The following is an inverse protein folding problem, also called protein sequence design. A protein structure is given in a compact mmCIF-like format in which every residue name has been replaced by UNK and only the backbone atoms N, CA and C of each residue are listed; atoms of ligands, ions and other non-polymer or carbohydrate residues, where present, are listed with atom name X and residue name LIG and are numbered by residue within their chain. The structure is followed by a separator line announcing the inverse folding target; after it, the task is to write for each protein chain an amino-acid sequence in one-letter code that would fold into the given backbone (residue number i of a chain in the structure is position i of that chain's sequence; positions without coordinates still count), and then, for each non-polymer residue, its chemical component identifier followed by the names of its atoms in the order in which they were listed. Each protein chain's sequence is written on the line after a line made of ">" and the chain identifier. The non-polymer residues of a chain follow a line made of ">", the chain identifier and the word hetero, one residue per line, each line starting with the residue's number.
data_IF_377233959639
#
_entry.id   IF_377233959639
#
_cell.length_a   1.000
_cell.length_b   1.000
_cell.length_c   1.000
_cell.angle_alpha   90.00
_cell.angle_beta   90.00
_cell.angle_gamma   90.00
#
_symmetry.space_group_name_H-M   'P 1'
#
loop_
_entity.id
_entity.type
_entity.pdbx_description
1 polymer ?
#
# COMPACT_ATOMS: atom_id res chain seq x y z
N UNK A 1 -9.08 -5.18 16.13
CA UNK A 1 -7.53 -5.44 16.30
C UNK A 1 -7.36 -3.90 15.98
N UNK A 2 -6.57 -2.95 16.99
CA UNK A 2 -6.63 -1.82 16.59
C UNK A 2 -5.13 -1.47 15.90
N UNK A 3 -5.22 -0.74 15.25
CA UNK A 3 -4.02 -0.63 14.50
C UNK A 3 -2.99 0.43 15.34
N UNK A 4 -1.58 0.22 15.46
CA UNK A 4 -1.14 0.59 16.11
C UNK A 4 -0.60 1.76 16.30
N UNK A 5 -0.67 3.10 17.40
CA UNK A 5 -0.91 4.19 17.03
C UNK A 5 0.83 4.83 15.86
N UNK A 6 0.19 5.65 14.90
CA UNK A 6 1.10 6.41 14.22
C UNK A 6 2.27 6.50 14.78
N UNK A 7 3.39 5.54 14.63
CA UNK A 7 5.27 6.12 14.78
C UNK A 7 5.32 7.06 14.19
N UNK A 8 6.21 8.42 14.36
CA UNK A 8 6.39 9.70 13.57
C UNK A 8 7.71 8.90 13.02
N UNK A 9 7.67 9.32 11.87
CA UNK A 9 8.32 9.02 10.77
C UNK A 9 10.18 9.59 11.10
N UNK A 10 11.31 8.88 11.34
CA UNK A 10 12.58 9.63 11.87
C UNK A 10 12.87 10.39 10.35
N UNK A 11 13.44 11.67 10.47
CA UNK A 11 13.47 12.57 9.68
C UNK A 11 14.64 12.32 8.49
N UNK A 12 15.69 11.26 9.07
CA UNK A 12 16.29 10.58 8.09
C UNK A 12 16.11 9.59 7.22
N UNK A 13 15.13 9.04 7.19
CA UNK A 13 14.18 8.31 6.06
C UNK A 13 13.33 9.41 5.69
N UNK A 14 12.92 10.46 5.58
CA UNK A 14 12.39 11.21 4.69
C UNK A 14 12.97 11.51 3.06
N UNK A 15 12.51 10.87 2.07
CA UNK A 15 13.46 11.09 1.13
C UNK A 15 11.62 11.80 -0.45
N UNK A 16 12.64 11.96 -1.13
CA UNK A 16 11.94 12.40 -2.35
C UNK A 16 10.78 11.59 -2.85
N UNK A 17 10.72 10.60 -2.89
CA UNK A 17 9.49 9.87 -3.06
C UNK A 17 8.84 9.34 -2.04
N UNK A 18 8.39 10.13 -0.64
CA UNK A 18 8.05 9.89 0.50
C UNK A 18 6.83 10.99 -0.42
N UNK A 19 7.93 12.14 -0.95
CA UNK A 19 6.61 13.45 -1.25
C UNK A 19 6.21 13.05 -2.73
N UNK A 20 6.75 12.66 -3.76
CA UNK A 20 6.16 11.79 -4.92
C UNK A 20 4.91 11.47 -4.66
N UNK A 21 4.57 10.14 -3.94
CA UNK A 21 4.03 9.50 -3.90
C UNK A 21 3.14 9.43 -2.53
N UNK A 22 3.38 10.90 -1.52
CA UNK A 22 2.22 10.72 -0.52
C UNK A 22 2.48 10.17 0.85
N UNK A 23 3.52 9.46 1.02
CA UNK A 23 3.99 8.06 1.82
C UNK A 23 4.50 8.81 3.15
N UNK A 24 4.50 7.48 4.54
CA UNK A 24 5.13 8.57 5.32
C UNK A 24 6.68 7.75 5.50
N UNK A 25 7.12 6.17 4.66
CA UNK A 25 7.73 6.09 5.01
C UNK A 25 8.67 5.46 3.72
N UNK A 26 9.86 5.27 3.39
CA UNK A 26 10.29 5.45 1.61
C UNK A 26 10.41 3.70 1.36
N UNK A 27 9.32 3.15 1.81
CA UNK A 27 9.40 1.62 1.73
C UNK A 27 8.32 1.04 0.74
N UNK A 28 8.50 0.36 -0.28
CA UNK A 28 7.90 -0.04 -1.18
C UNK A 28 7.44 -1.48 -1.22
N UNK A 29 6.52 -2.08 -0.71
CA UNK A 29 6.09 -3.59 -1.33
C UNK A 29 5.76 -3.75 -2.15
N UNK A 30 6.88 -4.79 -2.70
CA UNK A 30 6.78 -5.31 -4.33
C UNK A 30 5.48 -5.96 -4.35
N UNK A 31 4.94 -5.96 -5.94
CA UNK A 31 4.16 -6.72 -6.12
C UNK A 31 4.30 -8.20 -6.96
N UNK A 32 4.37 -9.11 -5.60
CA UNK A 32 4.16 -10.42 -5.88
C UNK A 32 3.21 -11.15 -6.20
N UNK A 33 3.03 -11.67 -7.71
CA UNK A 33 1.75 -12.49 -8.14
C UNK A 33 1.17 -13.27 -7.19
N UNK A 34 -0.08 -13.53 -7.02
CA UNK A 34 -0.54 -14.30 -5.61
C UNK A 34 -0.35 -14.20 -4.10
N UNK A 35 0.36 -13.13 -4.25
CA UNK A 35 1.07 -12.79 -2.72
C UNK A 35 0.36 -11.35 -2.57
N UNK A 36 0.43 -10.49 -3.29
CA UNK A 36 0.21 -9.27 -3.06
C UNK A 36 -1.29 -8.42 -3.45
N UNK A 37 -2.24 -9.15 -2.66
CA UNK A 37 -3.45 -9.22 -2.39
C UNK A 37 -3.65 -7.52 -2.03
N UNK A 38 -4.98 -7.35 -2.22
CA UNK A 38 -5.90 -6.50 -1.21
C UNK A 38 -5.37 -6.01 -0.04
N UNK A 39 -5.47 -6.69 1.01
CA UNK A 39 -5.21 -6.98 2.95
C UNK A 39 -3.49 -7.03 2.52
N UNK A 40 -2.45 -6.78 1.51
CA UNK A 40 -1.93 -6.91 1.96
C UNK A 40 -1.11 -5.69 1.72
N UNK A 41 -1.16 -4.92 0.21
CA UNK A 41 -1.36 -3.87 0.11
C UNK A 41 -2.04 -2.70 0.82
N UNK A 42 -3.55 -3.02 1.21
CA UNK A 42 -3.59 -2.15 2.68
C UNK A 42 -3.30 -2.14 3.77
N UNK A 43 -3.00 -3.23 3.89
CA UNK A 43 -2.06 -3.07 5.57
C UNK A 43 -0.92 -2.44 5.58
N UNK A 44 0.35 -2.66 4.16
CA UNK A 44 1.23 -1.78 4.05
C UNK A 44 1.22 -0.14 3.85
N UNK A 45 -0.15 0.21 3.29
CA UNK A 45 -0.81 1.44 3.10
C UNK A 45 -0.56 2.21 4.14
N UNK A 46 -1.62 1.60 5.00
CA UNK A 46 -1.72 2.14 6.51
C UNK A 46 -0.44 2.49 7.64
N UNK A 47 0.07 1.09 7.39
CA UNK A 47 1.56 1.48 7.74
C UNK A 47 2.29 2.55 7.50
N UNK A 48 2.09 3.20 6.48
CA UNK A 48 3.06 4.13 6.01
C UNK A 48 3.66 3.95 4.64
N UNK A 49 4.01 2.71 4.42
CA UNK A 49 4.29 2.66 2.93
C UNK A 49 3.56 2.48 1.38
N UNK A 50 4.26 2.77 0.60
CA UNK A 50 3.65 2.11 -0.93
C UNK A 50 3.15 0.66 -1.00
N UNK A 51 2.26 -0.03 -1.09
CA UNK A 51 1.99 -1.04 -1.24
C UNK A 51 0.81 -1.40 -2.17
N UNK A 52 1.44 -1.93 -2.99
CA UNK A 52 1.12 -2.63 -4.32
C UNK A 52 0.19 -3.87 -4.89
N UNK A 53 -0.80 -3.71 -5.33
CA UNK A 53 -1.50 -4.84 -5.79
C UNK A 53 -0.50 -5.50 -7.23
N UNK A 54 -0.60 -6.84 -6.94
CA UNK A 54 0.24 -7.74 -8.20
C UNK A 54 -1.09 -8.09 -9.32
N UNK A 55 -1.21 -6.99 -10.08
CA UNK A 55 -2.23 -7.28 -10.95
C UNK A 55 -2.39 -8.45 -12.19
N UNK A 56 -0.81 -8.47 -12.43
CA UNK A 56 -0.40 -9.81 -13.48
C UNK A 56 -1.22 -11.03 -13.26
N UNK A 57 -1.60 -11.65 -12.43
CA UNK A 57 -1.85 -12.60 -12.59
C UNK A 57 -3.94 -12.98 -12.94
N UNK A 58 -4.22 -11.69 -12.64
CA UNK A 58 -5.52 -11.00 -12.17
C UNK A 58 -6.12 -11.20 -13.86
N UNK A 59 -7.46 -11.61 -13.67
CA UNK A 59 -8.57 -10.91 -14.71
C UNK A 59 -8.95 -9.44 -14.67
N UNK A 60 -9.72 -8.67 -15.29
CA UNK A 60 -9.96 -7.05 -15.68
C UNK A 60 -10.65 -7.04 -14.27
N UNK A 61 -11.89 -7.90 -14.05
CA UNK A 61 -13.30 -7.56 -12.96
C UNK A 61 -12.41 -8.07 -11.67
N UNK A 62 -11.19 -8.98 -11.43
CA UNK A 62 -10.50 -9.14 -10.37
C UNK A 62 -9.44 -8.31 -9.62
N UNK A 63 -9.67 -7.35 -10.84
CA UNK A 63 -8.11 -6.33 -10.67
C UNK A 63 -8.94 -5.15 -9.91
N UNK A 64 -9.74 -4.91 -10.63
CA UNK A 64 -10.77 -4.08 -10.13
C UNK A 64 -11.55 -4.20 -8.84
N UNK A 65 -12.10 -5.37 -8.58
CA UNK A 65 -12.91 -6.09 -6.96
C UNK A 65 -11.27 -5.48 -5.93
N UNK A 66 -10.23 -5.87 -6.41
CA UNK A 66 -9.22 -5.83 -5.46
C UNK A 66 -8.83 -4.14 -5.34
N UNK A 67 -8.72 -3.30 -6.47
CA UNK A 67 -8.28 -2.14 -5.82
C UNK A 67 -9.54 -1.50 -5.17
N UNK A 68 -11.04 -1.80 -5.54
CA UNK A 68 -12.35 -1.35 -4.39
C UNK A 68 -11.91 -2.17 -3.14
N UNK A 69 -11.61 -3.47 -2.79
CA UNK A 69 -11.40 -3.53 -1.70
C UNK A 69 -10.12 -2.73 -0.68
N UNK A 70 -9.16 -2.38 -1.42
CA UNK A 70 -8.36 -1.82 -0.72
C UNK A 70 -8.60 -0.14 -0.07
N UNK A 71 -9.19 0.49 -1.07
CA UNK A 71 -10.00 1.91 -1.19
C UNK A 71 -11.15 1.81 -0.08
N UNK A 72 -11.32 0.31 0.10
CA UNK A 72 -12.20 0.22 1.15
C UNK A 72 -11.72 0.21 2.71
N UNK A 73 -10.63 -0.58 3.01
CA UNK A 73 -9.80 -0.54 4.11
C UNK A 73 -8.96 0.63 4.72
N UNK A 74 -8.42 1.46 3.17
CA UNK A 74 -7.27 2.44 3.79
C UNK A 74 -7.88 3.70 2.27
N UNK A 75 -7.89 5.19 3.26
CA UNK A 75 -7.73 5.97 2.65
C UNK A 75 -6.42 6.65 2.21
N UNK A 76 -5.09 5.47 2.50
CA UNK A 76 -3.47 5.92 1.78
C UNK A 76 -3.14 5.53 0.66
N UNK A 77 -2.04 6.13 0.40
CA UNK A 77 -2.07 5.82 -0.78
C UNK A 77 -1.58 4.39 -1.21
N UNK A 78 -1.91 3.74 -2.54
CA UNK A 78 -1.33 2.64 -3.16
C UNK A 78 -1.26 2.58 -4.65
N UNK A 79 -0.26 1.34 -5.14
CA UNK A 79 -0.81 1.69 -6.54
C UNK A 79 -0.99 -0.07 -6.51
N UNK A 80 -0.58 -0.42 -8.45
CA UNK A 80 -1.48 -1.83 -8.80
C UNK A 80 -0.48 -2.11 -10.16
#
# INVERSE_FOLDING_TARGET
>A
MTDPTPVASDPRLHTRFCDLVGVRHPIVQTGMGWVAGSRLTAATARAGGLGIIAAAPMTFDQMVTAIDEVRAATDQPFGV
#
